data_IF_004841719885
#
_entry.id   IF_004841719885
#
_cell.length_a   1.000
_cell.length_b   1.000
_cell.length_c   1.000
_cell.angle_alpha   90.00
_cell.angle_beta   90.00
_cell.angle_gamma   90.00
#
_symmetry.space_group_name_H-M   'P 1'
#
loop_
_entity.id
_entity.type
_entity.pdbx_description
1 polymer ?
#
# COMPACT_ATOMS: atom_id res chain seq x y z
N UNK A 1 4.79 17.78 32.35
CA UNK A 1 3.45 17.24 32.45
C UNK A 1 3.49 15.91 31.95
N UNK A 2 3.30 14.66 32.76
CA UNK A 2 3.13 13.52 32.19
C UNK A 2 1.39 12.97 32.01
N UNK A 3 0.75 12.71 31.32
CA UNK A 3 -0.26 12.21 30.95
C UNK A 3 -0.72 10.87 31.37
N UNK A 4 -1.54 11.02 32.74
CA UNK A 4 -2.40 9.67 33.00
C UNK A 4 -2.72 8.91 32.25
N UNK A 5 -3.42 7.66 32.08
CA UNK A 5 -4.01 6.49 31.80
C UNK A 5 -5.73 6.81 31.60
N UNK A 6 -6.18 7.70 32.19
CA UNK A 6 -7.33 8.19 32.87
C UNK A 6 -7.19 9.67 32.03
N UNK A 7 -6.45 10.51 32.44
CA UNK A 7 -6.52 11.77 31.18
C UNK A 7 -5.86 11.27 29.57
N UNK A 8 -5.91 10.38 29.22
CA UNK A 8 -5.67 9.60 27.94
C UNK A 8 -6.88 9.25 27.55
N UNK A 9 -7.51 8.75 27.81
CA UNK A 9 -9.15 8.38 27.50
C UNK A 9 -9.90 9.35 27.73
N UNK A 10 -10.02 10.58 28.85
CA UNK A 10 -11.12 11.49 28.90
C UNK A 10 -10.60 12.48 27.89
N UNK A 11 -9.57 12.90 27.65
CA UNK A 11 -8.96 13.62 25.77
C UNK A 11 -9.41 12.88 25.05
N UNK A 12 -9.09 11.52 24.76
CA UNK A 12 -9.43 11.07 23.66
C UNK A 12 -11.27 10.67 23.36
N UNK A 13 -12.20 10.99 24.12
CA UNK A 13 -13.71 11.14 24.19
C UNK A 13 -14.07 12.52 24.09
N UNK A 14 -13.36 13.59 24.85
CA UNK A 14 -13.39 14.65 24.91
C UNK A 14 -13.18 15.49 23.22
N UNK A 15 -12.14 14.86 22.99
CA UNK A 15 -11.20 15.59 21.29
C UNK A 15 -12.31 14.87 20.57
N UNK A 16 -13.25 13.76 20.51
CA UNK A 16 -14.03 12.69 19.60
C UNK A 16 -15.39 13.84 19.41
N UNK A 17 -15.85 14.22 20.57
CA UNK A 17 -17.16 14.84 20.80
C UNK A 17 -17.37 16.61 20.54
N UNK A 18 -16.18 17.02 20.64
CA UNK A 18 -16.16 18.16 20.20
C UNK A 18 -15.63 17.89 18.77
N UNK A 19 -15.26 17.51 17.52
CA UNK A 19 -15.30 17.33 16.79
C UNK A 19 -16.33 16.81 15.98
N UNK A 20 -17.26 15.75 16.68
CA UNK A 20 -18.74 15.85 16.17
C UNK A 20 -19.57 17.09 16.73
N UNK A 21 -19.30 18.16 17.31
CA UNK A 21 -20.06 19.25 17.24
C UNK A 21 -19.53 20.01 16.50
N UNK A 22 -18.45 20.66 16.15
CA UNK A 22 -17.40 21.24 15.22
C UNK A 22 -17.52 20.54 13.40
N UNK A 23 -18.27 19.43 13.33
CA UNK A 23 -18.71 18.47 11.91
C UNK A 23 -20.35 18.83 11.77
N UNK A 24 -21.24 18.93 12.82
CA UNK A 24 -22.40 19.23 12.89
C UNK A 24 -22.57 20.86 12.37
N UNK A 25 -21.63 21.84 12.99
CA UNK A 25 -21.74 22.78 12.78
C UNK A 25 -21.19 23.05 11.23
N UNK A 26 -20.40 22.29 10.80
CA UNK A 26 -19.65 22.69 9.35
C UNK A 26 -20.37 22.30 8.36
N UNK A 27 -21.64 21.45 8.74
CA UNK A 27 -22.70 20.81 7.57
C UNK A 27 -23.72 22.05 7.83
N UNK A 28 -23.70 23.13 8.64
CA UNK A 28 -24.62 24.15 8.44
C UNK A 28 -24.27 25.64 7.61
N UNK A 29 -22.75 25.47 7.66
CA UNK A 29 -22.63 26.44 6.48
C UNK A 29 -22.08 26.44 5.84
N UNK A 30 -23.36 27.15 4.59
CA UNK A 30 -22.53 26.85 2.98
C UNK A 30 -21.60 27.45 2.59
N UNK A 31 -20.72 28.02 3.34
CA UNK A 31 -19.69 28.82 2.63
C UNK A 31 -18.24 27.60 2.99
N UNK A 32 -17.84 26.90 1.97
CA UNK A 32 -16.56 26.13 2.05
C UNK A 32 -16.18 24.80 2.83
N UNK A 33 -16.99 23.96 2.22
CA UNK A 33 -16.82 22.29 2.87
C UNK A 33 -15.16 22.75 3.63
N UNK A 34 -14.50 22.45 5.20
CA UNK A 34 -13.32 22.12 4.92
C UNK A 34 -13.20 22.00 6.23
N UNK A 35 -12.27 20.58 5.47
CA UNK A 35 -11.85 19.75 6.89
C UNK A 35 -10.66 20.23 8.00
N UNK A 36 -11.26 19.84 9.33
CA UNK A 36 -10.54 20.74 10.43
C UNK A 36 -10.50 19.65 11.17
N UNK A 37 -9.19 19.73 12.19
CA UNK A 37 -8.57 18.43 13.35
C UNK A 37 -7.56 17.81 12.89
N UNK A 38 -7.27 16.76 13.12
CA UNK A 38 -6.31 15.89 13.07
C UNK A 38 -6.60 14.60 12.23
N UNK A 39 -5.98 14.18 10.99
CA UNK A 39 -6.71 13.39 10.24
C UNK A 39 -5.49 12.61 10.18
N UNK A 40 -5.22 10.61 10.88
CA UNK A 40 -4.52 10.29 10.78
C UNK A 40 -4.74 8.97 9.95
N UNK A 41 -3.59 8.74 9.37
CA UNK A 41 -3.87 7.38 8.49
C UNK A 41 -2.91 6.49 8.13
N UNK A 42 -2.19 5.34 7.97
CA UNK A 42 -1.49 4.61 7.67
C UNK A 42 -1.37 3.81 6.46
N UNK A 43 -0.14 3.78 5.58
CA UNK A 43 -0.36 3.83 4.44
C UNK A 43 1.07 2.75 4.18
N UNK A 44 1.24 1.78 3.10
CA UNK A 44 1.94 0.79 2.58
C UNK A 44 3.41 1.68 2.58
N UNK A 45 4.69 1.30 3.24
CA UNK A 45 5.74 2.72 2.83
C UNK A 45 5.54 3.01 1.53
N UNK A 46 5.92 2.50 0.39
CA UNK A 46 6.45 2.98 -0.68
C UNK A 46 5.38 3.21 -1.59
N UNK A 47 4.07 2.68 -1.19
CA UNK A 47 2.85 3.33 -1.71
C UNK A 47 2.54 4.35 -1.79
N UNK A 48 2.90 4.69 -0.25
CA UNK A 48 2.72 6.27 0.73
C UNK A 48 3.17 6.82 0.05
N UNK A 49 4.97 7.26 0.07
CA UNK A 49 6.06 8.34 -0.57
C UNK A 49 5.63 8.63 -1.86
N UNK A 50 5.48 7.17 -2.67
CA UNK A 50 5.06 7.25 -4.18
C UNK A 50 3.79 8.25 -4.91
N UNK A 51 2.94 7.91 -3.61
CA UNK A 51 1.39 8.02 -4.61
C UNK A 51 0.35 8.87 -3.42
N UNK A 52 0.01 8.03 -2.16
CA UNK A 52 -0.57 8.71 -1.56
C UNK A 52 -0.10 10.10 -0.09
N UNK A 53 1.13 10.28 -0.09
CA UNK A 53 1.69 11.52 0.49
C UNK A 53 1.89 12.75 -0.63
N UNK A 54 1.94 12.66 -1.49
CA UNK A 54 1.83 13.47 -2.83
C UNK A 54 0.52 14.43 -2.82
N UNK A 55 -0.13 13.48 -2.77
CA UNK A 55 -1.81 14.07 -2.82
C UNK A 55 -2.04 14.46 -1.66
N UNK A 56 -2.27 13.81 -0.28
CA UNK A 56 -2.18 13.84 0.85
C UNK A 56 -1.77 15.49 1.22
N UNK A 57 -0.37 15.78 0.95
CA UNK A 57 0.26 17.44 1.22
C UNK A 57 -1.06 18.00 0.52
N UNK A 58 -1.58 17.90 -0.94
CA UNK A 58 -2.13 19.12 -1.75
C UNK A 58 -3.30 18.77 -0.95
N UNK A 59 -4.18 18.29 -0.13
CA UNK A 59 -5.47 17.97 0.24
C UNK A 59 -4.87 18.47 1.57
N UNK A 60 -3.95 18.91 2.53
CA UNK A 60 -3.96 19.26 3.41
C UNK A 60 -3.56 21.27 3.20
N UNK A 61 -3.03 21.17 1.84
CA UNK A 61 -2.65 22.70 1.73
C UNK A 61 -4.13 23.19 1.46
N UNK A 62 -5.62 22.45 0.93
CA UNK A 62 -6.65 23.25 0.50
C UNK A 62 -7.46 23.59 1.85
N UNK A 63 -7.12 22.54 2.73
CA UNK A 63 -7.71 22.69 4.03
C UNK A 63 -6.86 23.21 5.52
N UNK A 64 -6.63 24.62 5.45
CA UNK A 64 -5.82 25.29 6.44
C UNK A 64 -5.85 24.75 7.99
N UNK A 65 -6.97 24.04 8.68
CA UNK A 65 -6.96 24.31 9.84
C UNK A 65 -6.98 22.49 10.33
N UNK A 66 -6.57 21.47 9.08
CA UNK A 66 -6.24 20.14 8.87
C UNK A 66 -4.66 19.83 9.43
N UNK A 67 -4.38 18.73 10.03
CA UNK A 67 -3.46 18.42 10.62
C UNK A 67 -3.24 17.19 9.96
N UNK A 68 -2.43 16.78 9.18
CA UNK A 68 -2.24 15.19 8.42
C UNK A 68 -1.33 14.70 9.41
N UNK A 69 -1.33 13.56 9.72
CA UNK A 69 -0.30 12.61 10.34
C UNK A 69 -0.12 11.37 9.08
N UNK A 70 0.86 10.84 8.60
CA UNK A 70 0.72 10.07 7.91
C UNK A 70 1.77 8.57 8.44
N UNK A 71 1.39 7.43 8.81
CA UNK A 71 2.13 6.20 9.49
C UNK A 71 2.82 5.65 8.00
N UNK A 72 3.45 5.35 7.45
CA UNK A 72 4.38 4.54 6.99
C UNK A 72 4.69 3.57 7.16
N UNK A 73 4.30 1.88 6.77
CA UNK A 73 4.38 0.97 7.29
C UNK A 73 4.09 -0.33 6.43
N UNK A 74 4.55 -1.61 6.43
CA UNK A 74 3.92 -2.71 5.79
C UNK A 74 3.22 -3.49 6.69
N UNK A 75 3.15 -3.08 7.80
CA UNK A 75 2.30 -3.99 8.65
C UNK A 75 0.43 -3.34 8.68
N UNK A 76 -0.07 -5.11 8.82
CA UNK A 76 -1.51 -5.30 8.95
C UNK A 76 -1.42 -4.30 10.53
N UNK A 77 -2.21 -2.99 10.28
CA UNK A 77 -2.38 -2.36 11.59
C UNK A 77 -3.68 -2.15 12.14
N UNK A 78 -3.80 -2.41 13.55
CA UNK A 78 -5.41 -2.19 14.26
C UNK A 78 -5.96 -1.07 13.64
N UNK A 79 -6.47 -0.20 12.69
CA UNK A 79 -7.09 0.98 13.30
C UNK A 79 -7.95 1.32 13.46
N UNK A 80 -8.53 0.40 14.64
CA UNK A 80 -9.32 1.17 15.57
C UNK A 80 -8.58 1.15 17.27
N UNK A 81 -7.86 -0.06 17.10
CA UNK A 81 -7.23 0.30 18.04
C UNK A 81 -5.87 1.18 18.23
N UNK A 82 -5.38 1.57 17.31
CA UNK A 82 -4.11 2.33 16.77
C UNK A 82 -4.64 3.57 16.44
N UNK A 83 -5.85 3.77 16.81
CA UNK A 83 -6.82 5.20 16.48
C UNK A 83 -6.58 6.13 15.31
N UNK A 84 -6.40 5.16 13.99
CA UNK A 84 -6.14 5.49 12.58
C UNK A 84 -7.58 6.25 11.81
N UNK A 85 -8.07 7.51 11.60
CA UNK A 85 -9.05 7.44 10.78
C UNK A 85 -9.54 6.89 9.28
N UNK A 86 -8.42 6.62 8.60
CA UNK A 86 -8.19 5.72 7.07
C UNK A 86 -6.82 4.98 6.98
N UNK A 87 -6.94 4.11 6.32
CA UNK A 87 -5.73 3.39 6.01
C UNK A 87 -5.61 2.75 4.06
N UNK A 88 -4.36 2.96 3.55
CA UNK A 88 -4.50 1.98 2.19
C UNK A 88 -3.97 0.73 2.16
N UNK A 89 -4.60 -0.49 2.04
CA UNK A 89 -4.27 -1.56 2.40
C UNK A 89 -4.31 -2.32 0.87
N UNK A 90 -3.60 -3.09 0.19
CA UNK A 90 -3.17 -4.03 -1.17
C UNK A 90 -3.19 -5.31 -0.87
N UNK A 91 -4.16 -6.16 -1.51
CA UNK A 91 -4.27 -7.36 -1.37
C UNK A 91 -5.87 -7.94 -0.57
N UNK A 92 -5.74 -9.09 -0.37
CA UNK A 92 -6.94 -9.95 0.45
C UNK A 92 -7.16 -8.96 1.74
N UNK A 93 -8.70 -8.30 2.04
CA UNK A 93 -9.19 -7.96 3.20
C UNK A 93 -9.30 -9.04 4.07
N UNK A 94 -9.40 -9.00 5.57
CA UNK A 94 -10.24 -9.44 6.61
C UNK A 94 -11.65 -9.80 6.73
N UNK A 95 -12.15 -10.78 6.73
CA UNK A 95 -13.91 -10.71 6.10
C UNK A 95 -14.24 -10.07 8.54
N UNK A 96 -14.62 -9.06 7.88
CA UNK A 96 -14.96 -8.35 9.35
C UNK A 96 -15.99 -7.19 8.63
N UNK A 97 -16.79 -6.96 9.79
CA UNK A 97 -18.13 -6.14 9.94
C UNK A 97 -17.70 -4.47 10.55
N UNK A 98 -16.39 -4.98 11.10
CA UNK A 98 -16.31 -3.63 11.85
C UNK A 98 -15.29 -2.60 11.32
N UNK A 99 -15.24 -2.75 9.81
CA UNK A 99 -14.28 -2.09 8.47
C UNK A 99 -14.95 -1.65 7.73
N UNK A 100 -15.08 -0.67 6.85
CA UNK A 100 -15.43 -0.18 5.33
C UNK A 100 -14.49 -0.45 4.42
N UNK A 101 -14.36 -1.12 3.34
CA UNK A 101 -13.17 -0.96 2.35
C UNK A 101 -14.06 -0.22 1.23
N UNK A 102 -13.47 0.41 0.27
CA UNK A 102 -13.51 1.02 -1.22
C UNK A 102 -12.23 0.93 -1.99
N UNK A 103 -12.51 -0.59 -3.28
CA UNK A 103 -11.45 -0.15 -3.91
C UNK A 103 -11.33 0.36 -4.86
N UNK A 104 -9.84 1.20 -4.60
CA UNK A 104 -9.07 2.55 -5.52
C UNK A 104 -8.46 1.88 -7.13
N UNK A 105 -8.03 1.09 -6.61
CA UNK A 105 -7.18 0.58 -7.78
C UNK A 105 -6.87 -0.75 -7.58
N UNK A 106 -5.50 -1.68 -8.52
CA UNK A 106 -5.14 -2.57 -9.00
C UNK A 106 -3.92 -2.07 -9.22
N UNK A 107 -2.62 -3.11 -8.85
CA UNK A 107 -1.40 -3.33 -9.72
C UNK A 107 -0.75 -4.34 -9.55
N UNK A 108 -0.18 -5.02 -10.63
CA UNK A 108 0.49 -6.17 -10.76
C UNK A 108 1.77 -6.41 -10.40
N UNK A 109 2.15 -7.97 -9.88
CA UNK A 109 3.34 -8.29 -9.37
C UNK A 109 4.20 -9.18 -10.26
N UNK A 110 5.09 -8.58 -10.96
CA UNK A 110 6.03 -9.37 -11.58
C UNK A 110 7.43 -10.49 -11.07
N UNK A 111 7.52 -11.11 -11.79
CA UNK A 111 8.95 -11.65 -11.86
C UNK A 111 9.84 -11.02 -12.72
N UNK A 112 11.05 -9.94 -12.18
CA UNK A 112 11.66 -9.90 -13.30
C UNK A 112 13.18 -10.26 -12.25
N UNK A 113 14.30 -10.33 -13.64
CA UNK A 113 15.69 -9.99 -13.23
C UNK A 113 16.16 -9.14 -13.89
N UNK A 114 17.45 -8.94 -13.79
CA UNK A 114 18.38 -8.07 -14.69
C UNK A 114 18.72 -9.41 -16.12
N UNK A 115 19.16 -8.25 -16.54
CA UNK A 115 19.86 -9.52 -18.02
C UNK A 115 21.05 -10.27 -17.57
N UNK A 116 22.05 -9.32 -17.05
CA UNK A 116 23.22 -9.74 -16.26
C UNK A 116 23.53 -10.81 -15.95
N UNK A 117 22.47 -10.95 -15.26
CA UNK A 117 22.20 -11.76 -14.42
C UNK A 117 21.59 -13.19 -14.97
N UNK A 118 20.87 -13.15 -16.17
CA UNK A 118 20.08 -14.01 -16.62
C UNK A 118 21.38 -14.84 -17.25
N UNK A 119 21.79 -13.70 -18.09
CA UNK A 119 23.75 -13.95 -18.94
C UNK A 119 24.19 -14.95 -18.49
N UNK A 120 24.45 -15.08 -17.29
CA UNK A 120 25.44 -16.15 -16.00
C UNK A 120 24.58 -17.12 -15.88
N UNK A 121 23.55 -17.29 -15.27
CA UNK A 121 22.64 -17.91 -14.60
C UNK A 121 21.85 -19.06 -15.26
N UNK A 122 21.01 -18.28 -16.55
CA UNK A 122 20.38 -19.49 -17.76
C UNK A 122 19.26 -18.90 -17.72
N UNK A 123 18.39 -18.78 -18.51
CA UNK A 123 16.98 -19.00 -19.05
C UNK A 123 16.02 -18.84 -17.98
N UNK A 124 14.72 -18.86 -17.57
CA UNK A 124 13.72 -19.14 -16.68
C UNK A 124 12.80 -19.08 -17.48
N UNK A 125 12.60 -19.71 -18.54
CA UNK A 125 11.12 -20.84 -18.83
C UNK A 125 10.28 -21.46 -18.38
N UNK A 126 10.51 -22.70 -17.03
CA UNK A 126 9.84 -22.93 -16.98
C UNK A 126 9.65 -22.65 -15.31
N UNK A 127 8.39 -22.80 -14.84
CA UNK A 127 8.85 -22.34 -13.10
C UNK A 127 9.54 -23.76 -11.95
N UNK A 128 9.60 -24.49 -12.58
CA UNK A 128 10.78 -25.49 -12.02
C UNK A 128 12.19 -24.95 -12.35
N UNK A 129 12.53 -23.99 -13.28
CA UNK A 129 13.89 -23.23 -13.23
C UNK A 129 14.03 -22.57 -12.08
N UNK A 130 13.20 -22.25 -11.58
CA UNK A 130 13.13 -20.99 -10.21
C UNK A 130 14.05 -21.96 -9.07
N UNK A 131 14.31 -23.08 -9.13
CA UNK A 131 14.94 -23.77 -7.73
C UNK A 131 16.33 -23.69 -8.39
N UNK A 132 16.77 -23.61 -9.75
CA UNK A 132 18.29 -23.44 -9.91
C UNK A 132 18.84 -22.00 -10.00
N UNK A 133 17.79 -20.84 -9.27
CA UNK A 133 18.35 -19.51 -9.30
C UNK A 133 17.92 -19.15 -8.31
N UNK A 134 19.16 -18.30 -7.98
CA UNK A 134 19.10 -17.15 -6.95
C UNK A 134 18.24 -16.30 -6.54
N UNK A 135 16.78 -16.37 -5.52
CA UNK A 135 16.06 -15.25 -5.57
C UNK A 135 16.43 -14.56 -4.92
N UNK A 136 15.53 -13.76 -4.81
CA UNK A 136 15.45 -12.15 -3.56
C UNK A 136 13.91 -12.13 -3.13
N UNK A 137 14.02 -12.58 -1.59
CA UNK A 137 12.23 -12.21 -1.32
C UNK A 137 12.13 -11.32 -0.07
N UNK A 138 10.88 -10.61 0.37
CA UNK A 138 10.65 -10.34 1.27
C UNK A 138 10.10 -11.80 2.91
N UNK A 139 11.11 -11.37 3.74
CA UNK A 139 10.62 -12.34 4.52
C UNK A 139 9.32 -11.36 5.75
N UNK A 140 8.34 -11.40 5.24
CA UNK A 140 6.85 -10.56 5.55
C UNK A 140 6.47 -11.35 6.99
N UNK A 141 6.69 -10.29 8.35
CA UNK A 141 6.41 -10.50 9.52
C UNK A 141 7.16 -11.79 9.61
N UNK A 142 8.40 -12.13 9.59
CA UNK A 142 9.18 -13.04 9.76
C UNK A 142 8.81 -14.75 9.47
N UNK A 143 7.82 -14.94 8.26
CA UNK A 143 7.58 -15.75 7.27
C UNK A 143 7.88 -15.07 6.10
N UNK A 144 8.50 -16.27 5.23
CA UNK A 144 8.69 -15.87 3.91
C UNK A 144 7.59 -15.94 2.98
N UNK A 145 7.08 -14.71 2.43
CA UNK A 145 6.35 -14.33 1.06
C UNK A 145 6.36 -15.27 0.21
N UNK A 146 5.21 -15.88 -0.07
CA UNK A 146 4.86 -17.04 -0.95
C UNK A 146 4.63 -15.99 -2.36
N UNK A 147 5.28 -16.00 -3.54
CA UNK A 147 4.81 -15.74 -4.65
C UNK A 147 3.37 -15.91 -5.19
N UNK A 148 2.62 -14.95 -5.08
CA UNK A 148 1.55 -15.79 -5.98
C UNK A 148 1.60 -15.33 -7.58
N UNK A 149 1.58 -16.34 -7.93
CA UNK A 149 1.87 -16.75 -9.65
C UNK A 149 0.49 -17.02 -9.88
N UNK A 150 0.21 -16.99 -11.24
CA UNK A 150 -1.10 -17.89 -11.67
C UNK A 150 -0.41 -18.47 -12.88
N UNK A 151 -1.30 -19.68 -13.06
CA UNK A 151 -1.31 -20.82 -14.33
C UNK A 151 -1.66 -20.22 -14.95
N UNK A 152 -1.46 -20.95 -16.59
CA UNK A 152 -2.44 -20.82 -17.46
C UNK A 152 -3.99 -21.17 -17.41
N UNK A 153 -4.55 -21.93 -16.20
CA UNK A 153 -6.04 -21.79 -16.47
C UNK A 153 -6.48 -20.87 -15.38
N UNK A 154 -5.96 -19.90 -15.48
CA UNK A 154 -6.12 -19.05 -13.86
C UNK A 154 -6.09 -19.28 -12.95
N UNK A 155 -5.96 -20.49 -11.98
CA UNK A 155 -5.69 -21.09 -11.16
C UNK A 155 -4.31 -20.38 -9.97
N UNK A 156 -4.99 -20.08 -9.12
CA UNK A 156 -3.64 -19.03 -8.33
C UNK A 156 -2.47 -20.09 -8.05
N UNK A 157 -0.75 -19.98 -8.24
CA UNK A 157 0.01 -20.42 -7.61
C UNK A 157 1.19 -20.27 -6.87
N UNK A 158 1.28 -20.42 -5.53
CA UNK A 158 1.91 -19.78 -4.60
C UNK A 158 3.36 -21.01 -4.52
N UNK A 159 4.75 -20.07 -4.20
CA UNK A 159 5.71 -20.50 -4.57
C UNK A 159 6.57 -20.31 -3.56
N UNK A 160 7.19 -20.87 -2.64
CA UNK A 160 8.07 -20.29 -2.10
C UNK A 160 9.56 -20.37 -2.22
N UNK A 161 9.97 -18.85 -2.55
CA UNK A 161 11.52 -18.68 -3.17
C UNK A 161 12.31 -19.46 -2.20
N UNK A 162 13.60 -19.94 -2.77
CA UNK A 162 14.91 -20.14 -2.33
C UNK A 162 15.60 -18.83 -2.09
N UNK A 163 15.47 -18.20 -1.03
CA UNK A 163 15.91 -16.39 -1.26
C UNK A 163 17.64 -17.11 -0.53
N UNK A 164 18.35 -16.29 -1.35
CA UNK A 164 19.55 -16.16 -1.23
C UNK A 164 19.81 -14.84 -0.63
N UNK A 165 18.71 -13.91 -0.78
CA UNK A 165 18.97 -12.52 0.15
C UNK A 165 17.09 -12.21 0.23
N UNK A 166 17.31 -11.50 1.74
CA UNK A 166 15.69 -11.33 2.81
C UNK A 166 15.95 -10.32 2.79
N UNK A 167 15.05 -9.27 1.98
CA UNK A 167 14.83 -7.97 2.50
C UNK A 167 13.50 -7.70 2.86
N UNK A 168 13.38 -6.80 3.36
CA UNK A 168 11.49 -6.41 3.81
C UNK A 168 11.59 -5.00 3.61
N UNK A 169 12.29 -4.69 2.26
CA UNK A 169 12.07 -3.48 1.55
C UNK A 169 11.91 -3.77 -0.16
N UNK A 170 10.81 -3.37 -0.40
CA UNK A 170 10.49 -3.38 -2.03
C UNK A 170 11.85 -2.45 -3.00
N UNK A 171 12.30 -1.34 -2.41
CA UNK A 171 13.15 -0.61 -3.41
C UNK A 171 14.46 -1.29 -2.85
N UNK A 172 15.07 -1.74 -1.68
CA UNK A 172 16.00 -2.89 -1.71
C UNK A 172 16.32 -3.88 -2.33
N UNK A 173 15.02 -4.53 -2.68
CA UNK A 173 14.97 -5.70 -2.83
C UNK A 173 15.13 -5.10 -4.69
N UNK A 174 14.20 -4.41 -5.22
CA UNK A 174 14.72 -4.11 -6.32
C UNK A 174 15.61 -3.12 -6.81
N UNK A 175 16.99 -3.21 -6.29
CA UNK A 175 18.33 -2.00 -6.31
C UNK A 175 19.03 -3.69 -6.26
N UNK A 176 18.69 -4.68 -5.52
CA UNK A 176 20.00 -6.29 -5.72
C UNK A 176 19.36 -6.49 -6.58
N UNK A 177 18.01 -6.72 -7.09
CA UNK A 177 17.61 -7.26 -8.74
C UNK A 177 18.62 -7.10 -9.98
N UNK A 178 18.65 -5.24 -9.99
CA UNK A 178 19.29 -4.68 -10.74
C UNK A 178 21.00 -5.04 -10.20
N UNK A 179 21.17 -5.51 -9.44
CA UNK A 179 23.02 -5.49 -8.91
C UNK A 179 22.88 -7.31 -9.51
N UNK A 180 22.61 -7.70 -10.38
CA UNK A 180 22.75 -9.30 -10.68
C UNK A 180 22.35 -9.98 -9.73
N UNK A 181 21.62 -9.83 -8.41
CA UNK A 181 21.48 -10.38 -6.97
C UNK A 181 20.58 -11.79 -7.68
N UNK A 182 19.72 -12.12 -8.68
CA UNK A 182 18.87 -12.96 -8.44
C UNK A 182 17.25 -12.47 -8.77
N UNK A 183 16.69 -13.33 -8.92
CA UNK A 183 15.50 -13.00 -9.24
C UNK A 183 14.33 -12.55 -8.50
N UNK A 184 13.67 -11.53 -8.18
CA UNK A 184 12.83 -10.74 -7.54
C UNK A 184 11.09 -10.66 -8.15
N UNK A 185 10.14 -10.82 -6.98
CA UNK A 185 9.06 -10.50 -7.21
C UNK A 185 8.44 -8.79 -6.88
N UNK A 186 8.23 -7.86 -7.86
CA UNK A 186 8.12 -6.63 -7.26
C UNK A 186 6.85 -5.73 -8.68
N UNK A 187 6.40 -4.96 -7.95
CA UNK A 187 5.49 -4.21 -7.84
C UNK A 187 5.65 -3.47 -9.69
N UNK A 188 5.12 -3.56 -10.35
CA UNK A 188 4.73 -3.01 -11.91
C UNK A 188 5.22 -1.46 -11.91
N UNK A 189 4.48 -1.23 -11.06
CA UNK A 189 4.53 0.88 -11.20
C UNK A 189 5.99 1.12 -10.56
N UNK A 190 6.52 0.07 -9.98
CA UNK A 190 7.94 0.10 -9.39
C UNK A 190 9.17 0.13 -10.60
N UNK A 191 8.94 -0.56 -11.05
CA UNK A 191 10.07 -1.35 -12.09
C UNK A 191 9.39 -0.83 -13.89
N UNK A 192 8.91 0.24 -13.54
CA UNK A 192 8.38 0.10 -15.53
C UNK A 192 9.35 0.79 -15.99
N UNK A 193 9.97 2.05 -15.51
CA UNK A 193 11.53 2.49 -15.90
C UNK A 193 12.34 1.69 -16.06
N UNK A 194 12.62 0.67 -15.60
CA UNK A 194 14.03 -0.66 -15.80
C UNK A 194 13.23 -1.16 -16.74
N UNK A 195 11.87 -1.73 -17.04
CA UNK A 195 11.75 -2.59 -17.88
C UNK A 195 11.64 -1.95 -19.14
N UNK A 196 11.15 -0.77 -19.55
CA UNK A 196 11.35 0.23 -20.97
C UNK A 196 12.74 0.58 -21.28
N UNK A 197 13.62 0.41 -19.81
CA UNK A 197 15.13 1.02 -20.16
C UNK A 197 15.80 -0.84 -20.69
N UNK A 198 14.84 -2.15 -20.25
CA UNK A 198 15.44 -2.96 -20.53
C UNK A 198 16.89 -3.29 -19.23
N UNK A 199 16.59 -2.86 -18.22
CA UNK A 199 17.43 -2.72 -16.85
C UNK A 199 17.10 -3.83 -16.23
N UNK A 200 16.05 -4.58 -16.28
CA UNK A 200 14.95 -5.37 -15.88
C UNK A 200 14.55 -6.73 -16.58
N UNK A 201 14.23 -7.51 -17.10
CA UNK A 201 13.44 -8.28 -18.35
C UNK A 201 12.50 -9.41 -17.26
N UNK A 202 10.91 -9.11 -17.69
CA UNK A 202 10.31 -9.88 -16.76
C UNK A 202 10.53 -11.34 -17.07
N UNK A 203 10.63 -12.68 -15.94
CA UNK A 203 10.44 -13.72 -16.22
C UNK A 203 9.30 -14.52 -15.95
N UNK A 204 8.86 -15.30 -16.92
CA UNK A 204 7.68 -16.68 -16.56
C UNK A 204 6.37 -15.22 -17.01
N UNK A 205 6.38 -14.37 -18.12
CA UNK A 205 5.55 -13.45 -18.04
C UNK A 205 4.28 -14.07 -18.12
N UNK A 206 3.66 -14.70 -18.69
CA UNK A 206 2.61 -16.25 -18.86
C UNK A 206 1.86 -16.21 -17.83
N UNK A 207 2.90 -16.26 -16.66
CA UNK A 207 2.51 -17.04 -15.17
C UNK A 207 2.52 -15.58 -14.04
N UNK A 208 2.80 -14.68 -14.11
CA UNK A 208 4.17 -13.62 -13.52
C UNK A 208 2.77 -12.12 -13.63
N UNK A 209 1.52 -12.34 -13.96
CA UNK A 209 0.59 -10.90 -14.19
C UNK A 209 -0.27 -10.90 -13.31
N UNK A 210 -0.45 -11.00 -11.99
CA UNK A 210 -1.20 -11.32 -10.61
C UNK A 210 -1.42 -9.70 -10.54
N UNK A 211 -2.66 -9.74 -10.25
CA UNK A 211 -3.76 -8.27 -9.89
C UNK A 211 -3.23 -8.32 -8.39
N UNK A 212 -3.00 -7.27 -7.76
CA UNK A 212 -3.46 -7.24 -6.29
C UNK A 212 -4.19 -5.81 -6.30
N UNK A 213 -5.39 -6.19 -5.57
CA UNK A 213 -6.73 -4.82 -5.75
C UNK A 213 -5.97 -3.42 -4.33
N UNK A 214 -6.19 -2.75 -4.52
CA UNK A 214 -5.55 -1.69 -3.50
C UNK A 214 -7.08 -0.81 -2.77
N UNK A 215 -6.90 -0.73 -1.90
CA UNK A 215 -8.45 -0.46 -1.38
C UNK A 215 -7.61 0.93 -0.01
N UNK A 216 -8.80 1.80 0.06
CA UNK A 216 -9.08 2.75 1.19
C UNK A 216 -9.79 1.72 2.01
N UNK A 217 -9.10 1.97 3.09
CA UNK A 217 -9.95 1.13 4.49
C UNK A 217 -10.45 2.27 5.57
N UNK A 218 -11.44 1.94 6.60
CA UNK A 218 -11.85 2.84 7.64
C UNK A 218 -12.49 1.96 8.58
N UNK A 219 -12.78 2.57 9.74
CA UNK A 219 -13.69 1.94 10.81
C UNK A 219 -15.04 2.37 10.17
N UNK A 220 -15.83 1.44 10.48
CA UNK A 220 -17.58 1.39 10.54
C UNK A 220 -17.84 2.42 11.02
N UNK A 221 -18.48 3.95 11.23
CA UNK A 221 -18.94 4.55 12.29
C UNK A 221 -20.05 5.11 11.74
N UNK A 222 -21.39 5.51 13.26
CA UNK A 222 -22.63 5.76 12.71
C UNK A 222 -22.66 7.08 11.69
N UNK A 223 -21.70 8.17 12.19
CA UNK A 223 -21.16 9.55 11.67
C UNK A 223 -20.05 9.30 10.90
N UNK A 224 -19.51 9.48 10.08
CA UNK A 224 -18.19 9.73 9.42
C UNK A 224 -17.55 10.97 9.19
N UNK A 225 -16.84 11.38 10.05
CA UNK A 225 -16.18 12.65 10.27
C UNK A 225 -15.98 13.35 8.95
N UNK A 226 -16.05 14.84 8.97
CA UNK A 226 -15.95 15.44 7.43
C UNK A 226 -15.03 15.49 7.03
N UNK A 227 -13.83 15.24 7.56
CA UNK A 227 -12.43 15.02 7.14
C UNK A 227 -11.59 14.02 6.71
N UNK A 228 -12.62 12.75 7.10
CA UNK A 228 -12.14 11.25 6.80
C UNK A 228 -12.72 11.63 5.35
N UNK A 229 -14.01 11.84 5.46
CA UNK A 229 -14.54 11.28 3.98
C UNK A 229 -13.94 12.36 2.79
N UNK A 230 -14.02 13.34 3.32
CA UNK A 230 -13.51 14.75 2.28
C UNK A 230 -12.20 14.24 1.63
N UNK A 231 -10.93 13.44 2.54
CA UNK A 231 -9.54 12.75 2.77
C UNK A 231 -10.06 11.48 1.56
N UNK A 232 -10.90 10.44 1.71
CA UNK A 232 -11.35 9.44 0.81
C UNK A 232 -11.83 9.72 -0.39
N UNK A 233 -12.52 10.50 -0.49
CA UNK A 233 -13.32 11.25 -1.85
C UNK A 233 -12.26 11.70 -2.63
N UNK A 234 -11.49 12.69 -1.84
CA UNK A 234 -9.99 13.13 -2.75
C UNK A 234 -8.98 11.87 -2.81
N UNK A 235 -8.85 11.21 -2.25
CA UNK A 235 -7.76 9.78 -2.74
C UNK A 235 -8.60 9.24 -4.08
N UNK A 236 -9.77 8.73 -3.90
CA UNK A 236 -10.60 8.18 -4.23
C UNK A 236 -10.24 8.57 -6.23
N UNK A 237 -10.71 10.20 -6.14
CA UNK A 237 -10.40 11.12 -7.56
C UNK A 237 -9.55 11.07 -8.11
N UNK A 238 -8.28 10.97 -7.22
CA UNK A 238 -7.21 11.78 -7.44
C UNK A 238 -5.81 10.45 -7.78
N UNK A 239 -6.09 9.29 -7.09
CA UNK A 239 -5.51 8.18 -7.85
C UNK A 239 -5.67 7.14 -9.08
N UNK A 240 -5.09 7.16 -9.53
CA UNK A 240 -5.12 6.17 -10.81
C UNK A 240 -5.55 4.80 -10.64
N UNK A 241 -6.90 4.59 -10.95
CA UNK A 241 -7.20 3.02 -11.06
C UNK A 241 -6.22 1.50 -11.22
N UNK A 242 -5.37 2.10 -12.33
CA UNK A 242 -4.32 1.51 -12.45
C UNK A 242 -2.84 2.21 -12.27
N UNK A 243 -2.03 1.38 -11.91
CA UNK A 243 -0.90 2.31 -11.07
C UNK A 243 0.20 2.60 -12.41
N UNK A 244 0.50 1.71 -13.27
CA UNK A 244 1.48 1.41 -14.34
C UNK A 244 0.54 2.35 -15.65
N UNK A 245 -0.16 3.45 -15.82
CA UNK A 245 -0.20 4.08 -16.25
C UNK A 245 -0.52 5.41 -16.08
N UNK A 246 0.90 6.12 -16.42
CA UNK A 246 1.12 7.19 -16.15
C UNK A 246 0.26 7.77 -17.83
N UNK A 247 -0.72 8.42 -17.91
CA UNK A 247 -1.25 9.42 -19.04
C UNK A 247 -0.10 10.74 -19.07
#
# INVERSE_FOLDING_TARGET
LSMTDEGALFYEHSRRALSEIQNAAALLDQRKINATGRLRMSVPVLFGQLFAAPLMVKFAQQHADLQLEISFNDRNVDLIEEGFDLCIRIGALPDTTQLVAKPIGEHRMLLCASPDYLNKAGPVEHIEDLDQHATIADPHFGQMQKWRLQKENDEPLFIKPKAKLLLNDLQAIKNAALADAGIAWLPDWLIQNELQDGKLVQVLDAMSSTAFPIHLVWPTLPFMPLKTRLAIDYLAQHLPSKLNKQA
#
